data_IF_499758368196
#
_entry.id   IF_499758368196
#
_cell.length_a   1.000
_cell.length_b   1.000
_cell.length_c   1.000
_cell.angle_alpha   90.00
_cell.angle_beta   90.00
_cell.angle_gamma   90.00
#
_symmetry.space_group_name_H-M   'P 1'
#
loop_
_entity.id
_entity.type
_entity.pdbx_description
1 polymer ?
#
# COMPACT_ATOMS: atom_id res chain seq x y z
N UNK A 1 -10.52 -30.14 38.93
CA UNK A 1 -10.02 -29.08 37.65
C UNK A 1 -10.26 -27.46 38.28
N UNK A 2 -9.61 -26.72 39.19
CA UNK A 2 -10.13 -25.74 39.47
C UNK A 2 -10.51 -24.92 38.14
N UNK A 3 -11.41 -24.58 37.52
CA UNK A 3 -11.86 -23.57 36.50
C UNK A 3 -10.95 -22.20 36.56
N UNK A 4 -10.82 -21.55 35.98
CA UNK A 4 -9.77 -20.30 36.34
C UNK A 4 -10.84 -19.37 36.16
N UNK A 5 -11.15 -18.24 37.20
CA UNK A 5 -11.84 -17.38 37.54
C UNK A 5 -11.13 -16.36 36.79
N UNK A 6 -11.62 -16.18 35.19
CA UNK A 6 -11.22 -14.74 34.80
C UNK A 6 -11.49 -13.60 35.67
N UNK A 7 -10.63 -12.35 35.98
CA UNK A 7 -10.68 -11.39 37.11
C UNK A 7 -11.55 -10.75 36.17
N UNK A 8 -12.56 -9.97 36.58
CA UNK A 8 -13.41 -8.91 36.37
C UNK A 8 -12.71 -7.97 35.62
N UNK A 9 -11.27 -7.45 35.93
CA UNK A 9 -10.14 -6.37 35.82
C UNK A 9 -10.16 -6.88 34.22
N UNK A 10 -9.59 -8.21 34.02
CA UNK A 10 -8.83 -8.62 32.80
C UNK A 10 -10.06 -8.81 31.93
N UNK A 11 -11.08 -8.65 32.07
CA UNK A 11 -12.23 -8.70 31.41
C UNK A 11 -12.52 -7.62 30.78
N UNK A 12 -12.19 -6.21 31.44
CA UNK A 12 -11.98 -5.17 30.94
C UNK A 12 -11.04 -4.66 29.83
N UNK A 13 -9.96 -4.85 30.64
CA UNK A 13 -8.39 -4.90 29.57
C UNK A 13 -8.79 -5.56 28.27
N UNK A 14 -9.72 -6.82 28.12
CA UNK A 14 -9.71 -7.89 26.77
C UNK A 14 -10.51 -7.05 26.22
N UNK A 15 -12.07 -6.65 27.12
CA UNK A 15 -12.56 -5.34 26.06
C UNK A 15 -12.34 -4.07 25.39
N UNK A 16 -11.57 -3.87 25.72
CA UNK A 16 -11.23 -2.02 25.43
C UNK A 16 -10.17 -2.75 24.33
N UNK A 17 -9.07 -3.75 24.69
CA UNK A 17 -7.98 -3.76 23.49
C UNK A 17 -9.15 -4.44 22.15
N UNK A 18 -10.25 -5.08 22.50
CA UNK A 18 -11.19 -5.50 21.10
C UNK A 18 -11.34 -4.58 20.23
N UNK A 19 -12.03 -3.50 21.10
CA UNK A 19 -13.02 -2.36 20.75
C UNK A 19 -11.40 -1.67 19.71
N UNK A 20 -10.50 -1.60 20.19
CA UNK A 20 -9.72 -0.36 19.78
C UNK A 20 -9.05 -1.53 18.57
N UNK A 21 -8.89 -2.93 18.49
CA UNK A 21 -7.90 -3.48 17.34
C UNK A 21 -9.77 -3.52 15.80
N UNK A 22 -11.26 -3.44 16.45
CA UNK A 22 -11.58 -3.69 15.38
C UNK A 22 -11.87 -2.23 15.15
N UNK A 23 -11.42 -0.84 15.59
CA UNK A 23 -12.13 0.38 15.02
C UNK A 23 -10.51 0.41 14.16
N UNK A 24 -9.74 -0.14 14.57
CA UNK A 24 -8.11 0.23 13.76
C UNK A 24 -8.88 -0.51 12.12
N UNK A 25 -9.42 -2.20 12.69
CA UNK A 25 -9.91 -2.83 11.38
C UNK A 25 -10.81 -1.86 10.38
N UNK A 26 -11.80 -1.27 10.75
CA UNK A 26 -12.75 -0.43 9.91
C UNK A 26 -11.75 0.38 9.18
N UNK A 27 -11.36 1.22 10.22
CA UNK A 27 -10.54 1.90 9.77
C UNK A 27 -9.31 1.90 8.44
N UNK A 28 -8.60 0.94 8.62
CA UNK A 28 -7.98 0.55 7.44
C UNK A 28 -8.95 -0.04 6.10
N UNK A 29 -9.88 -1.04 6.58
CA UNK A 29 -10.56 -1.45 5.15
C UNK A 29 -11.03 -0.29 4.77
N UNK A 30 -12.04 1.14 5.44
CA UNK A 30 -11.95 2.01 4.71
C UNK A 30 -11.14 2.75 3.64
N UNK A 31 -9.76 2.58 4.09
CA UNK A 31 -8.46 3.24 3.55
C UNK A 31 -8.43 2.20 2.48
N UNK A 32 -7.99 1.19 2.15
CA UNK A 32 -8.15 0.35 1.54
C UNK A 32 -9.26 0.29 0.59
N UNK A 33 -10.73 0.64 1.07
CA UNK A 33 -11.97 0.30 -0.10
C UNK A 33 -11.92 2.03 -1.17
N UNK A 34 -11.28 2.78 -0.41
CA UNK A 34 -10.64 4.44 -1.17
C UNK A 34 -9.76 3.98 -2.19
N UNK A 35 -8.91 3.20 -1.91
CA UNK A 35 -7.47 2.96 -2.74
C UNK A 35 -8.45 2.13 -3.61
N UNK A 36 -8.93 1.18 -3.48
CA UNK A 36 -9.11 0.46 -4.78
C UNK A 36 -10.20 0.89 -5.42
N UNK A 37 -11.13 1.78 -4.96
CA UNK A 37 -11.79 2.74 -6.03
C UNK A 37 -11.52 3.69 -6.91
N UNK A 38 -9.83 4.56 -6.63
CA UNK A 38 -8.77 5.00 -7.07
C UNK A 38 -8.37 4.51 -8.01
N UNK A 39 -8.26 3.17 -7.83
CA UNK A 39 -7.21 2.28 -8.63
C UNK A 39 -8.02 2.62 -10.00
N UNK A 40 -9.25 2.17 -9.53
CA UNK A 40 -9.98 2.17 -10.76
C UNK A 40 -10.46 2.91 -12.14
N UNK A 41 -9.94 4.27 -11.58
CA UNK A 41 -10.24 5.28 -12.59
C UNK A 41 -8.63 6.01 -12.84
N UNK A 42 -7.68 4.97 -12.68
CA UNK A 42 -6.35 5.06 -13.28
C UNK A 42 -5.78 4.05 -13.89
N UNK A 43 -4.82 4.66 -15.06
CA UNK A 43 -4.42 3.80 -15.58
C UNK A 43 -3.26 3.02 -14.96
N UNK A 44 -3.14 1.37 -14.92
CA UNK A 44 -1.45 0.60 -14.15
C UNK A 44 -0.83 0.81 -13.41
N UNK A 45 -0.13 2.03 -14.41
CA UNK A 45 1.30 2.56 -13.73
C UNK A 45 1.13 3.54 -12.65
N UNK A 46 -0.31 4.34 -12.92
CA UNK A 46 -0.57 5.34 -11.79
C UNK A 46 -0.83 4.08 -10.31
N UNK A 47 -1.69 3.26 -10.93
CA UNK A 47 -2.05 2.56 -9.61
C UNK A 47 -1.37 1.99 -8.58
N UNK A 48 0.19 1.22 -9.40
CA UNK A 48 1.42 0.96 -8.32
C UNK A 48 1.68 2.40 -7.63
N UNK A 49 1.56 3.81 -7.71
CA UNK A 49 2.06 4.96 -7.19
C UNK A 49 2.06 4.96 -6.37
N UNK A 50 0.62 4.85 -6.14
CA UNK A 50 -0.59 4.68 -4.87
C UNK A 50 0.12 3.73 -3.62
N UNK A 51 1.07 2.80 -3.81
CA UNK A 51 0.65 1.64 -3.22
C UNK A 51 2.47 1.87 -2.39
N UNK A 52 3.23 2.73 -3.02
CA UNK A 52 4.30 3.37 -2.64
C UNK A 52 4.21 4.81 -1.90
N UNK A 53 3.48 5.39 -2.30
CA UNK A 53 3.12 6.19 -1.61
C UNK A 53 2.77 5.83 -0.01
N UNK A 54 1.51 5.22 0.28
CA UNK A 54 1.42 4.74 1.46
C UNK A 54 2.55 4.17 2.44
N UNK A 55 3.09 3.53 1.85
CA UNK A 55 4.23 3.04 3.02
C UNK A 55 5.31 4.37 3.34
N UNK A 56 5.45 5.51 2.45
CA UNK A 56 6.05 6.82 2.79
C UNK A 56 5.36 7.39 3.48
N UNK A 57 3.86 7.48 3.63
CA UNK A 57 3.17 8.22 4.54
C UNK A 57 3.04 7.44 5.79
N UNK A 58 2.89 6.37 5.76
CA UNK A 58 2.82 5.71 7.12
C UNK A 58 4.12 5.81 8.05
N UNK A 59 4.97 5.46 6.93
CA UNK A 59 6.60 5.93 7.59
C UNK A 59 6.99 7.48 7.99
N UNK A 60 6.20 8.56 7.59
CA UNK A 60 6.30 9.77 8.59
C UNK A 60 5.47 10.14 9.23
N UNK A 61 4.56 9.28 9.44
CA UNK A 61 3.08 9.43 10.24
C UNK A 61 3.95 8.68 11.56
N UNK A 62 4.38 7.38 11.54
CA UNK A 62 5.01 6.91 12.46
C UNK A 62 6.14 7.48 13.16
N UNK A 63 6.70 8.32 12.44
CA UNK A 63 8.01 9.16 13.10
C UNK A 63 6.93 10.39 13.73
N UNK A 64 6.52 11.22 12.96
CA UNK A 64 5.82 12.12 13.87
C UNK A 64 4.60 11.94 14.54
N UNK A 65 4.25 10.74 15.13
CA UNK A 65 2.76 10.03 16.11
C UNK A 65 3.70 9.52 17.19
N UNK A 66 4.40 9.05 17.09
CA UNK A 66 5.23 8.13 18.09
C UNK A 66 6.37 8.24 18.44
N UNK A 67 7.19 9.29 18.02
CA UNK A 67 8.55 9.56 18.44
C UNK A 67 9.58 9.01 18.53
N UNK A 68 9.38 7.16 17.86
CA UNK A 68 10.24 5.93 18.10
C UNK A 68 11.20 6.66 17.13
N UNK A 69 12.25 6.46 17.42
CA UNK A 69 13.29 6.05 16.23
C UNK A 69 13.44 4.80 15.50
N UNK A 70 13.18 4.78 14.17
CA UNK A 70 13.03 4.14 13.29
C UNK A 70 14.10 2.94 13.43
N UNK A 71 14.21 1.73 13.88
CA UNK A 71 15.08 0.90 13.44
C UNK A 71 15.83 0.81 11.92
N UNK A 72 16.95 0.56 11.99
CA UNK A 72 17.90 -0.08 10.65
C UNK A 72 16.70 -0.59 9.74
N UNK A 73 16.76 -1.27 9.92
CA UNK A 73 15.72 -2.10 8.65
C UNK A 73 14.75 -1.40 8.32
N UNK A 74 13.55 -0.62 8.93
CA UNK A 74 12.81 0.61 8.76
C UNK A 74 13.28 1.30 7.70
N UNK A 75 14.50 2.32 7.77
CA UNK A 75 15.07 3.06 6.82
C UNK A 75 15.43 2.03 5.67
N UNK A 76 16.16 0.60 5.80
CA UNK A 76 16.29 -0.13 4.55
C UNK A 76 15.28 -0.28 3.88
N UNK A 77 13.78 -0.72 4.44
CA UNK A 77 12.57 -0.73 4.14
C UNK A 77 12.21 0.28 2.91
N UNK A 78 12.38 1.30 3.78
CA UNK A 78 11.99 2.75 3.25
C UNK A 78 12.81 3.42 2.24
N UNK A 79 14.19 3.33 2.16
CA UNK A 79 14.93 3.47 0.78
C UNK A 79 14.66 2.65 -0.14
N UNK A 80 14.30 1.08 -0.12
CA UNK A 80 13.99 0.13 -1.27
C UNK A 80 12.57 0.52 -1.58
N UNK A 81 11.34 1.26 -0.80
CA UNK A 81 10.11 1.21 -1.19
C UNK A 81 10.74 2.27 -2.27
N UNK A 82 11.32 3.32 -1.68
CA UNK A 82 11.53 4.65 -3.23
C UNK A 82 12.25 4.18 -3.83
N UNK A 83 13.44 3.84 -3.72
CA UNK A 83 14.12 2.89 -4.98
C UNK A 83 12.99 2.19 -5.85
N UNK A 84 12.28 1.38 -5.70
CA UNK A 84 11.30 0.87 -6.57
C UNK A 84 10.33 1.58 -7.24
N UNK A 85 9.70 2.94 -6.33
CA UNK A 85 8.68 3.81 -6.70
C UNK A 85 9.64 4.35 -8.09
N UNK A 86 11.22 4.93 -7.77
CA UNK A 86 11.56 5.37 -8.69
C UNK A 86 11.69 4.77 -10.03
N UNK A 87 12.04 3.27 -9.98
CA UNK A 87 12.53 2.68 -10.90
C UNK A 87 11.36 2.78 -11.92
N UNK A 88 9.98 2.40 -11.16
CA UNK A 88 8.63 2.13 -11.53
C UNK A 88 8.62 3.07 -12.51
N UNK A 89 8.62 4.59 -11.90
CA UNK A 89 7.91 5.84 -12.57
C UNK A 89 8.91 6.20 -14.36
N UNK A 90 10.50 5.78 -14.00
CA UNK A 90 11.33 6.08 -14.81
C UNK A 90 11.47 5.00 -15.41
N UNK A 91 11.39 3.94 -15.81
CA UNK A 91 11.32 2.80 -16.15
C UNK A 91 9.85 2.64 -17.24
N UNK A 92 9.03 3.38 -17.33
CA UNK A 92 7.97 3.49 -18.24
C UNK A 92 8.54 4.77 -19.40
N UNK A 93 8.98 5.51 -18.87
CA UNK A 93 9.55 6.34 -20.28
C UNK A 93 10.22 5.91 -21.09
N UNK A 94 10.98 4.60 -21.04
CA UNK A 94 11.70 3.78 -22.33
C UNK A 94 10.66 3.25 -22.55
N UNK A 95 9.10 2.83 -22.97
CA UNK A 95 8.78 1.35 -23.29
C UNK A 95 7.53 2.19 -24.49
N UNK A 96 7.69 3.51 -24.59
CA UNK A 96 6.81 4.22 -25.47
C UNK A 96 7.23 4.05 -27.41
N UNK A 97 8.20 3.67 -27.39
CA UNK A 97 8.76 3.03 -28.89
C UNK A 97 8.31 2.10 -29.49
N UNK A 98 7.06 1.30 -29.05
CA UNK A 98 6.70 0.23 -29.45
C UNK A 98 5.60 0.18 -30.09
N UNK A 99 5.02 1.18 -30.31
CA UNK A 99 3.53 1.45 -30.54
C UNK A 99 3.39 1.33 -31.97
N UNK A 100 3.96 2.55 -32.58
CA UNK A 100 4.23 2.84 -34.35
C UNK A 100 4.34 2.18 -35.05
N UNK A 101 5.04 0.28 -34.60
CA UNK A 101 5.29 -0.64 -35.62
C UNK A 101 4.36 -1.25 -35.95
N UNK A 102 3.14 -1.78 -35.24
CA UNK A 102 1.98 -2.60 -35.37
C UNK A 102 0.96 -2.33 -36.16
N UNK A 103 0.89 -0.73 -37.19
CA UNK A 103 -0.02 -0.27 -37.74
C UNK A 103 0.40 -0.33 -39.08
N UNK A 104 1.67 -0.56 -40.09
CA UNK A 104 2.01 -0.62 -41.02
C UNK A 104 2.71 -2.13 -41.37
N UNK A 105 1.91 -3.07 -41.34
CA UNK A 105 1.89 -4.19 -41.45
C UNK A 105 1.11 -5.16 -42.20
N UNK A 106 0.36 -4.62 -42.77
CA UNK A 106 -1.01 -5.78 -43.64
C UNK A 106 -0.80 -5.18 -45.00
N UNK A 107 0.31 -5.00 -46.05
CA UNK A 107 -0.01 -5.16 -47.46
C UNK A 107 -0.66 -6.26 -47.78
N UNK A 108 -2.27 -6.61 -47.58
CA UNK A 108 -2.73 -7.69 -48.19
C UNK A 108 -3.69 -7.20 -48.82
N UNK A 109 -3.37 -6.66 -50.17
CA UNK A 109 -4.94 -7.02 -51.06
C UNK A 109 -5.50 -8.35 -50.83
N UNK A 110 -6.90 -8.17 -50.97
CA UNK A 110 -7.29 -9.58 -51.61
C UNK A 110 -8.48 -9.16 -52.68
N UNK A 111 -8.36 -9.92 -53.43
CA UNK A 111 -8.88 -9.30 -54.60
C UNK A 111 -10.54 -10.07 -54.71
#
# INVERSE_FOLDING_TARGET
>A
MVQPSFDQHAQHDLLLFSIFIALIGVFTQIGQLGLTKAMKTLTADKASAYSYIQIILSTLIGIARFDEIPSTWTYLGGILTVSGALVHVFGHKLSSHRYKQAHLKSPFHFK
#
